data_IF_304261006976
#
_entry.id   IF_304261006976
#
_cell.length_a   1.000
_cell.length_b   1.000
_cell.length_c   1.000
_cell.angle_alpha   90.00
_cell.angle_beta   90.00
_cell.angle_gamma   90.00
#
_symmetry.space_group_name_H-M   'P 1'
#
loop_
_entity.id
_entity.type
_entity.pdbx_description
1 polymer ?
#
# COMPACT_ATOMS: atom_id res chain seq x y z
N UNK A 1 14.61 -4.87 29.52
CA UNK A 1 13.58 -4.27 29.06
C UNK A 1 13.19 -5.30 27.82
N UNK A 2 12.00 -5.97 27.74
CA UNK A 2 11.66 -7.00 26.69
C UNK A 2 11.60 -5.67 25.88
N UNK A 3 12.14 -5.53 24.38
CA UNK A 3 11.55 -4.87 23.00
C UNK A 3 10.23 -5.17 22.68
N UNK A 4 9.28 -5.08 22.89
CA UNK A 4 7.91 -5.46 22.36
C UNK A 4 8.12 -5.08 20.90
N UNK A 5 8.69 -6.55 19.89
CA UNK A 5 8.18 -6.38 18.71
C UNK A 5 7.16 -5.17 17.97
N UNK A 6 7.74 -4.80 16.94
CA UNK A 6 6.36 -3.69 16.58
C UNK A 6 5.43 -4.77 16.09
N UNK A 7 3.98 -4.09 16.42
CA UNK A 7 2.47 -4.63 16.28
C UNK A 7 2.42 -4.12 14.61
N UNK A 8 2.55 -4.66 13.86
CA UNK A 8 2.22 -4.02 12.65
C UNK A 8 0.82 -4.76 11.65
N UNK A 9 0.62 -5.23 12.56
CA UNK A 9 -1.65 -6.50 12.43
C UNK A 9 -1.00 -7.34 11.68
N UNK A 10 -2.13 -8.41 11.33
CA UNK A 10 -1.57 -9.75 10.54
C UNK A 10 -1.18 -9.64 9.66
N UNK A 11 0.43 -10.32 9.34
CA UNK A 11 1.76 -10.75 8.61
C UNK A 11 0.32 -11.41 7.06
N UNK A 12 0.84 -10.86 6.10
CA UNK A 12 0.12 -11.55 4.72
C UNK A 12 0.90 -12.43 3.69
N UNK A 13 2.31 -11.62 3.68
CA UNK A 13 3.14 -12.09 2.65
C UNK A 13 4.65 -10.83 2.80
N UNK A 14 5.39 -11.39 1.69
CA UNK A 14 6.94 -11.12 1.95
C UNK A 14 7.30 -11.35 0.76
N UNK A 15 7.94 -10.00 -0.05
CA UNK A 15 8.19 -10.10 -1.50
C UNK A 15 9.71 -9.79 -1.15
N UNK A 16 10.83 -10.99 -2.05
CA UNK A 16 12.29 -10.78 -2.11
C UNK A 16 12.37 -10.42 -3.20
N UNK A 17 13.48 -9.05 -3.25
CA UNK A 17 13.89 -8.34 -4.69
C UNK A 17 15.32 -7.79 -3.98
N UNK A 18 16.02 -7.66 -5.08
CA UNK A 18 17.43 -6.80 -5.50
C UNK A 18 17.21 -5.97 -6.61
N UNK A 19 18.42 -5.10 -6.01
CA UNK A 19 18.39 -3.57 -6.83
C UNK A 19 19.50 -3.96 -8.38
N UNK A 20 20.09 -4.54 -7.43
CA UNK A 20 21.13 -5.05 -9.16
C UNK A 20 21.38 -6.43 -9.01
N UNK A 21 22.10 -7.15 -10.24
CA UNK A 21 22.00 -8.68 -10.51
C UNK A 21 23.48 -9.00 -10.10
N UNK A 22 24.25 -8.12 -10.34
CA UNK A 22 25.50 -8.91 -9.56
C UNK A 22 26.71 -8.43 -8.25
N UNK A 23 26.27 -7.53 -7.32
CA UNK A 23 26.22 -8.03 -6.08
C UNK A 23 25.02 -6.92 -5.57
N UNK A 24 23.91 -7.62 -5.08
CA UNK A 24 22.65 -7.43 -4.43
C UNK A 24 22.78 -8.03 -2.77
N UNK A 25 22.79 -7.38 -2.01
CA UNK A 25 21.92 -7.76 -0.32
C UNK A 25 20.69 -7.59 -1.17
N UNK A 26 19.85 -9.41 -0.74
CA UNK A 26 18.88 -9.39 -0.78
C UNK A 26 17.81 -8.91 -0.17
N UNK A 27 16.74 -7.66 -0.39
CA UNK A 27 15.81 -7.06 0.60
C UNK A 27 14.67 -8.16 0.49
N UNK A 28 14.13 -8.08 1.81
CA UNK A 28 12.34 -8.53 1.84
C UNK A 28 11.73 -7.39 2.01
N UNK A 29 10.11 -7.18 1.50
CA UNK A 29 9.18 -6.29 1.59
C UNK A 29 7.97 -7.08 2.33
N UNK A 30 7.85 -7.03 3.83
CA UNK A 30 6.46 -7.50 3.99
C UNK A 30 5.54 -6.88 4.32
N UNK A 31 4.41 -7.58 4.19
CA UNK A 31 2.94 -6.92 4.07
C UNK A 31 2.45 -7.01 5.29
N UNK A 32 1.89 -6.06 5.84
CA UNK A 32 1.06 -6.49 6.90
C UNK A 32 -0.31 -5.63 6.65
N UNK A 33 -1.44 -6.18 7.29
CA UNK A 33 -3.05 -5.53 7.02
C UNK A 33 -3.48 -5.61 8.21
N UNK A 34 -4.27 -4.84 8.40
CA UNK A 34 -5.22 -4.52 9.79
C UNK A 34 -6.20 -3.82 9.33
N UNK A 35 -7.44 -4.60 9.71
CA UNK A 35 -8.77 -3.93 9.07
C UNK A 35 -9.46 -3.25 10.62
N UNK A 36 -9.83 -2.08 10.15
CA UNK A 36 -10.82 -1.48 11.10
C UNK A 36 -12.32 -1.33 10.74
N UNK A 37 -13.16 -1.77 11.02
CA UNK A 37 -14.60 -1.42 11.03
C UNK A 37 -14.89 0.00 11.18
N UNK A 38 -14.62 0.56 12.42
CA UNK A 38 -14.52 2.37 12.63
C UNK A 38 -13.14 2.46 12.62
N UNK A 39 -12.74 3.92 12.37
CA UNK A 39 -11.58 4.59 13.07
C UNK A 39 -12.42 6.43 13.68
N UNK A 40 -12.23 6.23 14.77
CA UNK A 40 -12.95 7.60 15.82
C UNK A 40 -11.67 8.85 15.11
N UNK A 41 -10.41 8.53 14.87
CA UNK A 41 -9.14 9.45 15.39
C UNK A 41 -8.87 9.73 13.88
N UNK A 42 -8.78 9.87 12.48
CA UNK A 42 -8.26 9.60 11.75
C UNK A 42 -7.27 10.63 11.19
N UNK A 43 -7.70 12.19 11.69
CA UNK A 43 -6.84 12.64 11.30
C UNK A 43 -5.40 12.70 12.16
N UNK A 44 -5.21 12.00 13.12
CA UNK A 44 -3.87 11.73 13.68
C UNK A 44 -3.31 10.85 12.89
N UNK A 45 -4.10 9.44 13.18
CA UNK A 45 -3.26 8.61 12.16
C UNK A 45 -2.69 8.95 10.95
N UNK A 46 -3.54 9.79 10.18
CA UNK A 46 -3.07 9.74 8.58
C UNK A 46 -1.94 10.80 9.29
N UNK A 47 -1.85 11.77 10.01
CA UNK A 47 -0.66 12.57 10.20
C UNK A 47 0.54 11.91 10.65
N UNK A 48 0.31 10.84 11.57
CA UNK A 48 1.26 9.99 11.30
C UNK A 48 1.95 9.53 10.41
N UNK A 49 1.15 8.54 9.88
CA UNK A 49 1.28 7.72 8.61
C UNK A 49 1.96 8.85 7.61
N UNK A 50 1.66 10.07 7.52
CA UNK A 50 2.07 10.84 6.70
C UNK A 50 4.23 11.13 6.96
N UNK A 51 4.23 11.44 8.52
CA UNK A 51 5.35 11.38 8.74
C UNK A 51 6.38 10.83 8.81
N UNK A 52 5.48 9.43 9.04
CA UNK A 52 6.51 8.18 9.20
C UNK A 52 7.17 7.63 7.38
N UNK A 53 5.97 8.21 6.58
CA UNK A 53 6.36 7.68 5.64
C UNK A 53 7.49 9.24 4.12
N UNK A 54 7.61 10.21 5.23
CA UNK A 54 8.31 10.82 4.67
C UNK A 54 9.85 10.99 5.16
N UNK A 55 10.29 10.11 6.85
CA UNK A 55 11.15 10.51 7.17
C UNK A 55 11.99 9.42 7.59
N UNK A 56 11.42 8.15 7.25
CA UNK A 56 11.63 6.85 7.83
C UNK A 56 12.62 6.36 7.10
N UNK A 57 14.15 7.02 6.82
CA UNK A 57 15.23 6.52 5.24
C UNK A 57 16.24 5.33 6.48
N UNK A 58 16.41 4.72 5.71
CA UNK A 58 17.64 3.61 6.54
C UNK A 58 18.74 4.90 6.68
N UNK A 59 19.27 4.91 8.19
CA UNK A 59 20.25 5.64 8.31
C UNK A 59 21.43 5.16 7.48
N UNK A 60 22.07 5.83 6.59
CA UNK A 60 23.24 5.64 5.32
C UNK A 60 24.23 6.46 6.55
N UNK A 61 25.94 5.81 6.84
CA UNK A 61 26.56 6.10 7.29
C UNK A 61 27.29 7.32 6.43
N UNK A 62 26.84 7.36 4.99
CA UNK A 62 27.91 7.79 3.52
C UNK A 62 26.71 9.00 3.00
N UNK A 63 25.64 9.66 3.88
CA UNK A 63 24.97 10.95 3.51
C UNK A 63 25.41 12.20 3.44
N UNK A 64 26.10 11.78 2.34
CA UNK A 64 27.36 13.12 1.29
C UNK A 64 25.64 13.87 0.77
N UNK A 65 25.51 15.02 1.17
CA UNK A 65 24.21 16.14 0.68
C UNK A 65 24.29 16.19 -1.35
N UNK A 66 24.38 15.01 -1.68
CA UNK A 66 24.64 15.39 -2.93
C UNK A 66 24.05 14.32 -3.88
N UNK A 67 23.88 13.12 -3.03
CA UNK A 67 23.19 11.70 -3.60
C UNK A 67 21.99 11.88 -5.25
N UNK A 68 22.44 11.91 -6.16
CA UNK A 68 21.46 12.10 -7.30
C UNK A 68 20.26 10.80 -6.82
N UNK A 69 18.80 11.43 -6.81
CA UNK A 69 17.87 10.60 -6.66
C UNK A 69 17.66 9.57 -8.01
N UNK A 70 18.13 8.20 -7.51
CA UNK A 70 17.84 7.73 -8.69
C UNK A 70 16.49 7.12 -8.30
N UNK A 71 15.35 6.62 -9.48
CA UNK A 71 14.33 6.02 -9.34
C UNK A 71 14.20 4.60 -8.34
N UNK A 72 15.27 3.68 -8.03
CA UNK A 72 15.30 2.98 -6.81
C UNK A 72 15.55 3.40 -5.67
N UNK A 73 15.90 4.48 -5.04
CA UNK A 73 15.72 5.77 -3.84
C UNK A 73 14.60 5.18 -3.36
N UNK A 74 13.20 5.58 -4.06
CA UNK A 74 12.08 5.39 -4.06
C UNK A 74 11.84 4.01 -2.70
N UNK A 75 12.59 2.66 -2.70
CA UNK A 75 12.55 1.76 -2.02
C UNK A 75 13.44 2.18 -0.55
N UNK A 76 14.16 3.08 -0.06
CA UNK A 76 15.27 3.73 1.10
C UNK A 76 14.11 4.02 1.74
N UNK A 77 13.07 3.10 2.23
CA UNK A 77 12.13 3.40 3.24
C UNK A 77 12.67 2.27 4.46
N UNK A 78 12.23 2.30 5.60
CA UNK A 78 12.41 1.20 6.67
C UNK A 78 10.61 0.68 6.88
N UNK A 79 9.74 1.33 6.98
CA UNK A 79 8.42 1.04 7.25
C UNK A 79 7.90 2.66 6.30
N UNK A 80 6.46 2.08 5.80
CA UNK A 80 5.52 2.63 5.61
C UNK A 80 3.92 1.96 5.19
N UNK A 81 3.21 3.40 5.64
CA UNK A 81 1.98 3.10 6.20
C UNK A 81 0.91 3.69 4.99
N UNK A 82 0.01 2.71 4.76
CA UNK A 82 -0.71 3.05 3.84
C UNK A 82 -2.27 3.52 4.34
N UNK A 83 -3.09 3.91 4.71
CA UNK A 83 -4.42 4.21 5.41
C UNK A 83 -5.50 4.34 4.36
N UNK A 84 -6.16 3.15 3.94
CA UNK A 84 -6.97 2.56 2.72
C UNK A 84 -8.34 2.94 2.97
N UNK A 85 -9.04 3.27 2.02
CA UNK A 85 -10.43 2.80 1.93
C UNK A 85 -11.03 1.47 1.44
N UNK A 86 -11.11 0.49 2.42
CA UNK A 86 -11.75 -0.81 1.95
C UNK A 86 -13.02 -0.85 0.94
N UNK A 87 -13.28 0.18 0.79
CA UNK A 87 -14.87 -0.27 0.00
C UNK A 87 -14.23 -0.21 -1.66
N UNK A 88 -12.74 0.01 -1.85
CA UNK A 88 -12.03 0.07 -2.95
C UNK A 88 -11.17 -0.82 -3.12
N UNK A 89 -11.23 -1.97 -2.48
CA UNK A 89 -10.00 -3.39 -2.07
C UNK A 89 -11.15 -4.38 -2.52
N UNK A 90 -10.90 -5.14 -3.76
CA UNK A 90 -11.39 -6.56 -3.55
C UNK A 90 -11.15 -7.51 -2.48
N UNK A 91 -9.82 -7.86 -2.69
CA UNK A 91 -9.11 -8.66 -1.67
C UNK A 91 -7.90 -8.42 -1.38
N UNK A 92 -7.37 -9.69 -0.88
CA UNK A 92 -5.85 -9.58 -0.46
C UNK A 92 -5.31 -9.71 -1.54
N UNK A 93 -5.52 -10.28 -2.61
CA UNK A 93 -4.79 -10.33 -3.87
C UNK A 93 -4.89 -9.39 -4.16
N UNK A 94 -6.15 -8.82 -4.52
CA UNK A 94 -5.90 -7.53 -5.40
C UNK A 94 -4.87 -6.53 -4.56
N UNK A 95 -4.45 -6.10 -3.31
CA UNK A 95 -3.57 -5.20 -2.78
C UNK A 95 -1.96 -5.66 -3.03
N UNK A 96 -1.99 -7.31 -2.65
CA UNK A 96 -0.52 -8.13 -3.29
C UNK A 96 -0.11 -7.70 -4.45
N UNK A 97 -1.27 -7.68 -5.75
CA UNK A 97 -1.04 -7.95 -6.40
C UNK A 97 -0.41 -6.07 -7.47
N UNK A 98 -1.24 -5.30 -5.98
CA UNK A 98 -1.08 -4.01 -6.73
C UNK A 98 0.33 -3.45 -5.96
N UNK A 99 0.97 -3.78 -4.92
CA UNK A 99 2.63 -4.18 -4.33
C UNK A 99 3.52 -4.66 -5.49
N UNK A 100 3.36 -5.94 -5.36
CA UNK A 100 4.11 -6.32 -6.69
C UNK A 100 4.65 -5.70 -8.00
N UNK A 101 3.53 -5.17 -8.35
CA UNK A 101 3.67 -4.53 -9.79
C UNK A 101 3.89 -2.98 -9.31
N UNK A 102 4.00 -2.22 -8.07
CA UNK A 102 4.22 -1.22 -7.80
C UNK A 102 6.04 -1.13 -7.31
N UNK A 103 6.73 -2.42 -6.90
CA UNK A 103 7.67 -2.84 -6.76
C UNK A 103 8.50 -3.06 -8.24
N UNK A 104 7.74 -4.18 -8.99
CA UNK A 104 8.20 -4.10 -9.94
C UNK A 104 8.88 -2.77 -10.82
N UNK A 105 7.56 -2.00 -11.07
CA UNK A 105 7.92 -0.46 -12.16
C UNK A 105 9.13 0.03 -11.09
N UNK A 106 9.27 0.35 -9.74
CA UNK A 106 10.26 1.23 -9.69
C UNK A 106 11.67 0.04 -9.61
N UNK A 107 12.04 -0.77 -9.52
CA UNK A 107 13.11 -2.00 -9.52
C UNK A 107 12.85 -1.64 -11.49
N UNK A 108 12.32 -1.51 -12.12
CA UNK A 108 12.41 -1.38 -13.98
C UNK A 108 12.67 -0.09 -14.21
N UNK A 109 12.96 0.83 -13.32
CA UNK A 109 13.53 2.35 -13.28
C UNK A 109 12.36 3.10 -14.31
N UNK A 110 10.82 2.49 -13.94
CA UNK A 110 9.73 3.23 -14.77
C UNK A 110 8.94 3.77 -13.09
N UNK A 111 8.90 4.38 -12.27
CA UNK A 111 8.15 4.35 -11.40
C UNK A 111 7.11 6.08 -12.25
N UNK A 112 5.88 5.81 -11.89
CA UNK A 112 4.74 6.70 -12.00
C UNK A 112 5.04 8.11 -11.02
N UNK A 113 5.13 7.91 -10.13
CA UNK A 113 5.08 8.65 -8.87
C UNK A 113 6.66 8.70 -8.24
N UNK A 114 6.82 9.80 -7.01
CA UNK A 114 7.67 9.84 -6.22
C UNK A 114 8.36 9.41 -5.17
N UNK A 115 7.25 8.47 -4.24
CA UNK A 115 7.39 7.88 -3.60
C UNK A 115 6.50 6.41 -3.56
N UNK A 116 7.28 5.11 -2.69
CA UNK A 116 6.34 3.97 -3.14
C UNK A 116 4.99 3.81 -2.78
N UNK A 117 4.61 4.73 -1.45
CA UNK A 117 3.75 4.88 -0.95
C UNK A 117 2.19 5.38 -2.28
N UNK A 118 2.79 6.12 -3.21
CA UNK A 118 2.04 6.87 -3.57
C UNK A 118 2.24 6.18 -5.06
N UNK A 119 3.28 5.48 -5.19
CA UNK A 119 3.28 4.00 -6.72
C UNK A 119 2.06 3.03 -5.99
N UNK A 120 2.33 2.64 -5.20
CA UNK A 120 1.30 1.43 -4.58
C UNK A 120 -0.07 2.03 -4.53
N UNK A 121 -0.44 3.04 -4.09
CA UNK A 121 -2.22 3.54 -4.24
C UNK A 121 -2.48 3.98 -5.60
N UNK A 122 -1.69 4.41 -6.18
CA UNK A 122 -1.61 4.48 -7.76
C UNK A 122 -2.00 3.58 -8.55
N UNK A 123 -1.03 1.96 -8.45
CA UNK A 123 -0.95 0.32 -8.73
C UNK A 123 -2.94 -0.19 -8.12
N UNK A 124 -3.50 0.42 -6.91
CA UNK A 124 -4.53 0.17 -6.77
C UNK A 124 -5.90 0.88 -6.73
N UNK A 125 -5.57 2.16 -8.04
CA UNK A 125 -6.68 2.60 -9.06
C UNK A 125 -6.82 2.32 -10.15
N UNK A 126 -7.75 2.15 -10.71
CA UNK A 126 -8.29 1.94 -12.02
C UNK A 126 -7.88 3.09 -13.32
N UNK A 127 -7.72 4.52 -12.61
CA UNK A 127 -7.24 5.79 -12.72
C UNK A 127 -5.67 6.04 -13.52
N UNK A 128 -5.99 6.45 -14.41
CA UNK A 128 -4.35 7.00 -14.80
C UNK A 128 -3.77 8.08 -14.31
N UNK A 129 -4.26 8.64 -13.67
CA UNK A 129 -4.07 10.17 -12.66
C UNK A 129 -3.53 9.98 -11.70
N UNK A 130 -2.85 10.33 -10.85
CA UNK A 130 -2.19 9.65 -9.73
C UNK A 130 -2.72 10.31 -8.31
N UNK A 131 -3.08 11.75 -8.44
CA UNK A 131 -3.62 12.39 -7.52
C UNK A 131 -5.40 11.79 -7.07
N UNK A 132 -5.57 11.48 -8.41
CA UNK A 132 -7.07 10.70 -8.52
C UNK A 132 -7.15 9.34 -7.32
N UNK A 133 -5.72 8.64 -8.17
CA UNK A 133 -6.02 7.35 -6.97
C UNK A 133 -5.55 8.06 -5.91
N UNK A 134 -5.00 8.43 -5.53
CA UNK A 134 -4.61 9.20 -4.24
C UNK A 134 -6.13 9.46 -3.53
N UNK A 135 -6.66 9.97 -4.26
CA UNK A 135 -8.16 10.51 -3.81
C UNK A 135 -9.35 9.55 -3.15
N UNK A 136 -9.00 8.70 -4.08
CA UNK A 136 -10.06 7.00 -4.15
C UNK A 136 -9.72 6.55 -3.18
N UNK A 137 -8.47 5.78 -3.38
CA UNK A 137 -7.91 4.61 -2.67
C UNK A 137 -7.78 4.76 -1.38
N UNK A 138 -7.02 6.12 -0.78
CA UNK A 138 -6.31 6.69 0.45
C UNK A 138 -7.74 7.27 1.17
N UNK A 139 -8.14 7.13 2.58
CA UNK A 139 -8.56 7.94 3.54
C UNK A 139 -8.11 9.18 3.75
N UNK A 140 -8.99 10.23 3.74
CA UNK A 140 -8.71 11.51 3.99
C UNK A 140 -9.24 12.27 5.09
N UNK A 141 -8.62 13.51 5.58
CA UNK A 141 -9.17 13.84 7.27
C UNK A 141 -10.95 13.72 7.09
N UNK A 142 -11.61 14.03 5.88
CA UNK A 142 -12.94 13.63 6.16
C UNK A 142 -13.64 12.70 6.19
N UNK A 143 -12.93 11.98 5.94
CA UNK A 143 -13.34 10.72 6.20
C UNK A 143 -13.97 10.03 7.66
N UNK A 144 -14.65 11.03 8.36
CA UNK A 144 -14.91 10.77 9.84
C UNK A 144 -15.62 9.55 10.05
N UNK A 145 -15.12 8.74 10.98
CA UNK A 145 -15.89 7.47 11.85
C UNK A 145 -15.53 6.72 10.58
N UNK A 146 -14.69 6.48 8.91
CA UNK A 146 -15.02 5.22 8.29
C UNK A 146 -14.86 4.25 8.74
N UNK A 147 -14.51 2.70 7.98
CA UNK A 147 -13.74 1.54 8.08
C UNK A 147 -12.26 1.97 7.56
N UNK A 148 -11.26 1.51 7.57
CA UNK A 148 -10.04 1.96 7.43
C UNK A 148 -9.50 0.38 6.89
N UNK A 149 -8.46 0.29 6.01
CA UNK A 149 -7.74 -1.10 6.18
C UNK A 149 -6.32 -0.94 5.74
N UNK A 150 -5.76 -0.62 7.00
CA UNK A 150 -4.03 -0.47 7.40
C UNK A 150 -2.98 -1.00 6.79
N UNK A 151 -2.47 -0.90 5.39
CA UNK A 151 -1.29 -1.24 4.87
C UNK A 151 -0.28 -0.87 5.49
N UNK A 152 0.81 -1.69 5.85
CA UNK A 152 1.96 -1.94 6.30
C UNK A 152 2.76 -2.16 5.35
N UNK A 153 3.84 -2.11 4.94
CA UNK A 153 5.07 -2.39 4.27
C UNK A 153 6.38 -2.02 4.57
N UNK A 154 6.51 -3.22 5.45
CA UNK A 154 7.66 -2.89 6.11
C UNK A 154 9.37 -3.80 5.64
N UNK A 155 10.17 -3.40 5.97
CA UNK A 155 11.71 -3.76 4.92
C UNK A 155 12.80 -4.21 6.18
N UNK A 156 12.58 -3.67 6.58
CA UNK A 156 13.48 -3.31 8.18
C UNK A 156 12.49 -3.71 9.90
N UNK A 157 12.51 -4.31 10.69
CA UNK A 157 11.90 -4.35 11.69
C UNK A 157 12.17 -2.73 12.90
N UNK A 158 11.30 -1.88 12.39
CA UNK A 158 11.51 -0.59 13.13
C UNK A 158 10.61 -0.42 14.50
N UNK A 159 10.55 0.36 15.02
CA UNK A 159 10.33 0.00 16.49
C UNK A 159 8.50 1.47 16.28
N UNK A 160 8.42 1.84 14.97
CA UNK A 160 7.10 2.63 14.72
C UNK A 160 6.28 1.65 14.84
N UNK A 161 4.91 1.80 15.08
CA UNK A 161 3.60 1.22 15.29
C UNK A 161 2.65 1.93 14.97
N UNK A 162 1.66 2.28 13.99
CA UNK A 162 0.45 2.98 14.17
C UNK A 162 -0.65 2.58 14.53
N UNK A 163 -0.51 1.06 14.77
CA UNK A 163 -1.69 0.46 15.28
C UNK A 163 -1.66 0.89 16.71
N UNK A 164 -0.53 1.00 17.44
CA UNK A 164 -0.85 1.93 18.95
C UNK A 164 -1.59 3.22 19.21
N UNK A 165 -1.61 4.30 18.10
CA UNK A 165 -2.16 5.40 17.90
C UNK A 165 -3.47 5.41 17.39
N UNK A 166 -4.37 4.21 16.79
CA UNK A 166 -5.60 3.88 16.51
C UNK A 166 -6.67 3.98 17.94
N UNK A 167 -7.56 4.82 17.41
CA UNK A 167 -8.68 5.20 18.39
C UNK A 167 -9.76 4.37 17.38
N UNK A 168 -9.90 2.65 17.44
CA UNK A 168 -11.19 2.39 16.44
C UNK A 168 -11.63 0.99 17.24
N UNK A 169 -12.57 0.47 16.16
CA UNK A 169 -12.95 -0.74 16.18
C UNK A 169 -12.47 -2.10 15.35
N UNK A 170 -11.16 -2.66 15.98
CA UNK A 170 -11.01 -3.43 15.11
C UNK A 170 -11.30 -4.25 14.92
N UNK A 171 -11.28 -5.12 13.34
CA UNK A 171 -12.19 -6.37 12.92
C UNK A 171 -11.34 -7.11 11.99
N UNK A 172 -11.83 -8.34 11.74
CA UNK A 172 -11.16 -9.66 10.95
C UNK A 172 -10.70 -9.66 9.76
N UNK A 173 -9.62 -9.52 9.33
CA UNK A 173 -9.70 -9.63 7.23
C UNK A 173 -10.12 -10.02 6.73
N UNK A 174 -10.70 -11.19 7.05
CA UNK A 174 -11.46 -11.99 6.79
C UNK A 174 -13.22 -11.41 6.40
N UNK A 175 -13.33 -10.39 6.91
CA UNK A 175 -14.60 -9.48 6.71
C UNK A 175 -14.53 -8.32 5.67
N UNK A 176 -13.30 -8.48 5.25
CA UNK A 176 -13.14 -7.41 4.26
C UNK A 176 -14.31 -6.88 3.08
N UNK A 177 -14.65 -8.16 3.20
CA UNK A 177 -15.85 -8.53 1.86
C UNK A 177 -17.05 -6.86 2.32
N UNK A 178 -17.04 -7.64 3.74
CA UNK A 178 -18.44 -6.51 3.95
C UNK A 178 -18.60 -5.08 3.88
N UNK A 179 -17.06 -4.39 3.77
CA UNK A 179 -16.76 -2.95 3.55
C UNK A 179 -16.60 -2.84 1.80
N UNK A 180 -16.08 -3.52 1.33
CA UNK A 180 -16.19 -3.51 -0.37
C UNK A 180 -16.94 -3.21 -0.96
N UNK A 181 -17.34 -2.31 -1.81
CA UNK A 181 -18.56 -1.85 -2.69
C UNK A 181 -18.00 -2.18 -4.12
N UNK A 182 -18.55 -3.44 -4.47
CA UNK A 182 -18.62 -3.86 -5.93
C UNK A 182 -18.58 -2.93 -6.94
N UNK A 183 -20.15 -2.04 -7.04
CA UNK A 183 -20.17 -1.44 -8.13
C UNK A 183 -19.47 -0.59 -8.31
N UNK A 184 -18.46 0.22 -7.20
CA UNK A 184 -17.72 1.12 -7.23
C UNK A 184 -16.46 0.89 -7.38
N UNK A 185 -15.67 -0.38 -7.91
CA UNK A 185 -14.88 -1.16 -8.01
C UNK A 185 -15.13 -0.79 -10.03
N UNK A 186 -16.50 -1.63 -10.26
CA UNK A 186 -16.72 -1.87 -11.10
C UNK A 186 -16.38 -0.53 -12.40
N UNK A 187 -17.08 0.57 -11.66
CA UNK A 187 -17.26 1.97 -11.89
C UNK A 187 -15.27 2.14 -12.21
N UNK A 188 -14.88 1.83 -11.27
CA UNK A 188 -13.18 2.02 -10.96
C UNK A 188 -12.17 2.25 -12.22
N UNK A 189 -12.59 0.66 -12.22
CA UNK A 189 -11.44 -0.02 -13.23
C UNK A 189 -12.50 -0.27 -14.12
N UNK A 190 -13.36 0.32 -14.61
CA UNK A 190 -14.38 0.62 -16.31
C UNK A 190 -14.95 -1.09 -16.74
N UNK A 191 -14.92 -1.95 -16.15
CA UNK A 191 -15.27 -3.44 -16.08
C UNK A 191 -16.28 -3.32 -16.74
N UNK A 192 -16.83 -4.25 -18.04
CA UNK A 192 -18.19 -4.00 -18.85
C UNK A 192 -18.78 -5.24 -18.06
N UNK A 193 -20.05 -5.67 -18.32
CA UNK A 193 -20.67 -7.26 -18.18
C UNK A 193 -20.40 -8.09 -18.55
N UNK A 194 -19.47 -7.97 -19.93
CA UNK A 194 -18.83 -9.51 -20.49
C UNK A 194 -17.95 -9.57 -20.25
N UNK A 195 -17.15 -8.44 -19.37
CA UNK A 195 -15.68 -9.36 -18.68
C UNK A 195 -15.99 -10.36 -17.23
N UNK A 196 -17.47 -9.27 -16.62
CA UNK A 196 -17.79 -10.08 -15.58
C UNK A 196 -18.37 -11.49 -15.34
N UNK A 197 -18.57 -11.63 -17.02
CA UNK A 197 -19.47 -13.39 -17.24
C UNK A 197 -17.97 -14.44 -17.60
N UNK A 198 -16.78 -13.58 -17.57
CA UNK A 198 -15.63 -14.63 -17.79
C UNK A 198 -14.69 -15.35 -16.64
N UNK A 199 -14.56 -16.58 -16.69
CA UNK A 199 -13.78 -17.04 -15.64
C UNK A 199 -13.18 -16.15 -14.78
N UNK A 200 -12.86 -15.91 -13.28
CA UNK A 200 -12.40 -15.43 -12.21
C UNK A 200 -13.38 -13.59 -12.01
N UNK A 201 -14.23 -13.55 -13.14
CA UNK A 201 -15.11 -12.30 -12.86
C UNK A 201 -14.40 -11.02 -12.75
N UNK A 202 -14.60 -10.45 -11.93
CA UNK A 202 -14.49 -9.01 -11.45
C UNK A 202 -13.12 -8.93 -10.82
N UNK A 203 -12.48 -10.26 -10.39
CA UNK A 203 -10.89 -10.41 -9.42
C UNK A 203 -10.21 -10.64 -10.93
N UNK A 204 -10.18 -11.10 -11.67
CA UNK A 204 -9.43 -11.52 -12.94
C UNK A 204 -9.22 -9.87 -13.71
N UNK A 205 -10.71 -9.14 -13.75
CA UNK A 205 -10.70 -8.40 -14.29
C UNK A 205 -9.56 -6.86 -13.64
N UNK A 206 -9.80 -6.88 -12.62
CA UNK A 206 -8.89 -5.66 -11.79
C UNK A 206 -7.57 -6.29 -11.80
N UNK A 207 -7.00 -7.38 -11.42
CA UNK A 207 -5.91 -8.07 -11.35
C UNK A 207 -4.96 -7.50 -13.06
N UNK A 208 -5.71 -8.02 -14.36
CA UNK A 208 -5.56 -7.80 -15.59
C UNK A 208 -5.01 -6.26 -15.84
N UNK A 209 -6.06 -5.47 -15.22
CA UNK A 209 -6.16 -3.97 -15.70
C UNK A 209 -4.90 -3.41 -15.02
N UNK A 210 -4.62 -3.83 -13.48
CA UNK A 210 -3.42 -3.73 -12.83
C UNK A 210 -1.75 -4.50 -13.63
N UNK A 211 -2.02 -5.03 -14.15
CA UNK A 211 -0.67 -6.13 -15.04
C UNK A 211 -0.22 -4.58 -16.11
N UNK A 212 -1.66 -4.52 -16.88
CA UNK A 212 -1.27 -4.11 -17.99
C UNK A 212 -1.08 -2.28 -17.93
N UNK A 213 -1.72 -2.24 -16.60
CA UNK A 213 -1.29 -0.81 -16.39
C UNK A 213 0.33 -0.21 -16.68
N UNK A 214 0.24 0.77 -17.83
CA UNK A 214 1.42 1.18 -18.70
C UNK A 214 2.01 2.20 -17.90
N UNK A 215 2.77 2.81 -18.09
CA UNK A 215 3.62 3.99 -17.67
C UNK A 215 4.02 4.69 -19.11
#
# INVERSE_FOLDING_TARGET
MVSKNPNYGTFIDSFKFSENLENSTERNLDVYLTLYSKILNIGPVLDYALNVNDYNKPLSPDDSFNSIKTPKSILDFNVLFLVLRPSLILSVDHLLHSVARALTNVLSSKPVSSNFTTEVAFMLSGSSSVGKSLERVLLSKNDKSSPALILTLSQNKSSDSILDIINGVQDDISNLDKYTKVDDLIKEFKITQEELKLPGGLEASILCRIGVKRI
#
